data_IF_931493633893
#
_entry.id   IF_931493633893
#
_cell.length_a   1.000
_cell.length_b   1.000
_cell.length_c   1.000
_cell.angle_alpha   90.00
_cell.angle_beta   90.00
_cell.angle_gamma   90.00
#
_symmetry.space_group_name_H-M   'P 1'
#
loop_
_entity.id
_entity.type
_entity.pdbx_description
1 polymer ?
#
# COMPACT_ATOMS: atom_id res chain seq x y z
N UNK A 1 -4.56 12.52 -15.88
CA UNK A 1 -4.90 11.15 -16.68
C UNK A 1 -4.46 10.44 -15.52
N UNK A 2 -5.81 9.11 -15.33
CA UNK A 2 -5.93 7.99 -14.12
C UNK A 2 -5.29 6.96 -14.49
N UNK A 3 -4.61 6.80 -13.27
CA UNK A 3 -4.25 5.37 -13.25
C UNK A 3 -4.68 4.08 -14.45
N UNK A 4 -4.36 3.23 -14.85
CA UNK A 4 -4.41 2.05 -15.75
C UNK A 4 -3.90 0.81 -14.91
N UNK A 5 -5.02 0.49 -14.15
CA UNK A 5 -5.04 -1.23 -13.79
C UNK A 5 -5.36 -1.83 -14.58
N UNK A 6 -4.95 -3.20 -15.46
CA UNK A 6 -5.44 -4.24 -15.62
C UNK A 6 -5.43 -5.68 -15.11
N UNK A 7 -6.11 -6.70 -15.41
CA UNK A 7 -6.09 -7.96 -15.37
C UNK A 7 -5.30 -8.57 -16.58
N UNK A 8 -3.57 -8.93 -16.18
CA UNK A 8 -3.18 -9.71 -17.32
C UNK A 8 -2.99 -11.16 -16.83
N UNK A 9 -2.91 -11.93 -17.85
CA UNK A 9 -2.25 -13.57 -17.74
C UNK A 9 -1.46 -13.93 -18.52
N UNK A 10 -0.52 -14.01 -17.34
CA UNK A 10 0.44 -14.85 -18.30
C UNK A 10 1.33 -16.40 -17.43
N UNK A 11 1.40 -17.34 -18.43
CA UNK A 11 1.70 -18.85 -17.70
C UNK A 11 0.88 -19.23 -16.82
N UNK A 12 -0.65 -19.35 -17.46
CA UNK A 12 -1.90 -19.56 -16.53
C UNK A 12 -1.81 -18.59 -14.91
N UNK A 13 -1.02 -17.72 -14.59
CA UNK A 13 -1.00 -16.43 -13.78
C UNK A 13 -1.64 -15.10 -13.63
N UNK A 14 -2.25 -14.91 -12.67
CA UNK A 14 -2.78 -13.45 -13.31
C UNK A 14 -2.39 -12.61 -12.17
N UNK A 15 -1.90 -11.09 -12.91
CA UNK A 15 -1.56 -10.43 -12.05
C UNK A 15 -2.04 -8.89 -12.73
N UNK A 16 -1.77 -8.10 -11.01
CA UNK A 16 -2.73 -6.73 -11.50
C UNK A 16 -1.50 -5.98 -11.89
N UNK A 17 -1.51 -5.57 -13.12
CA UNK A 17 -0.90 -4.60 -13.87
C UNK A 17 -1.26 -2.67 -14.07
N UNK A 18 -0.20 -2.11 -13.54
CA UNK A 18 -0.31 -0.98 -13.84
C UNK A 18 0.95 -0.52 -15.29
N UNK A 19 0.02 0.50 -16.34
CA UNK A 19 0.38 -0.17 -17.67
C UNK A 19 0.94 1.24 -18.16
N UNK A 20 0.94 2.27 -17.30
CA UNK A 20 1.16 3.70 -17.48
C UNK A 20 2.17 4.28 -16.75
N UNK A 21 3.29 4.84 -17.76
CA UNK A 21 4.19 5.80 -16.85
C UNK A 21 3.01 7.02 -16.57
N UNK A 22 3.66 7.45 -15.32
CA UNK A 22 3.13 8.77 -14.10
C UNK A 22 4.49 9.46 -14.14
N UNK A 23 4.71 10.41 -15.40
CA UNK A 23 5.26 11.08 -15.14
C UNK A 23 4.63 12.61 -14.50
N UNK A 24 5.48 12.85 -13.00
CA UNK A 24 4.63 12.97 -11.67
C UNK A 24 5.35 14.39 -11.23
N UNK A 25 6.20 15.33 -12.01
CA UNK A 25 6.49 16.51 -12.16
C UNK A 25 5.19 17.59 -12.39
N UNK A 26 5.10 18.42 -11.20
CA UNK A 26 5.47 18.55 -9.60
C UNK A 26 4.80 17.85 -8.90
N UNK A 27 3.79 17.12 -8.88
CA UNK A 27 2.47 16.47 -8.22
C UNK A 27 2.54 14.75 -8.59
N UNK A 28 3.47 14.21 -7.35
CA UNK A 28 3.70 13.09 -7.47
C UNK A 28 2.28 12.40 -7.13
N UNK A 29 1.76 12.09 -8.22
CA UNK A 29 0.70 11.02 -7.88
C UNK A 29 0.75 9.48 -7.85
N UNK A 30 0.45 8.71 -6.71
CA UNK A 30 0.70 7.22 -6.43
C UNK A 30 -0.43 6.92 -7.29
N UNK A 31 -0.42 5.99 -8.26
CA UNK A 31 -1.46 5.27 -8.66
C UNK A 31 -1.41 4.34 -7.85
N UNK A 32 -2.52 3.94 -7.44
CA UNK A 32 -2.86 3.19 -6.34
C UNK A 32 -4.29 2.10 -6.66
N UNK A 33 -3.78 1.23 -5.81
CA UNK A 33 -4.90 -0.15 -5.93
C UNK A 33 -5.25 -0.22 -4.35
N UNK A 34 -6.26 0.01 -3.71
CA UNK A 34 -6.38 -0.64 -2.77
C UNK A 34 -7.83 -1.71 -2.07
N UNK A 35 -6.97 -2.05 -1.01
CA UNK A 35 -7.85 -2.93 -0.65
C UNK A 35 -7.81 -3.60 1.10
N UNK A 36 -8.85 -4.50 1.45
CA UNK A 36 -9.09 -4.36 2.86
C UNK A 36 -9.96 -2.78 3.82
N UNK A 37 -9.05 -3.32 4.95
CA UNK A 37 -10.90 -2.24 6.11
C UNK A 37 -9.86 -1.19 6.22
N UNK A 38 -10.00 0.22 6.62
CA UNK A 38 -10.14 1.32 6.97
C UNK A 38 -9.93 0.91 8.70
N UNK A 39 -10.21 0.19 9.45
CA UNK A 39 -9.71 -0.21 10.67
C UNK A 39 -9.10 -1.28 10.84
N UNK A 40 -7.87 -1.66 10.02
CA UNK A 40 -7.01 -2.23 10.23
C UNK A 40 -5.62 -2.04 11.01
N UNK A 41 -5.38 -2.52 12.05
CA UNK A 41 -4.06 -2.26 12.62
C UNK A 41 -3.24 -3.54 12.87
N UNK A 42 -1.85 -3.16 13.17
CA UNK A 42 -0.97 -4.10 13.62
C UNK A 42 -1.17 -5.29 12.62
N UNK A 43 -0.92 -5.67 11.86
CA UNK A 43 -0.87 -6.32 10.35
C UNK A 43 0.25 -6.64 9.38
N UNK A 44 0.36 -7.89 8.80
CA UNK A 44 1.25 -8.23 7.61
C UNK A 44 0.75 -8.11 6.45
N UNK A 45 1.90 -7.61 5.44
CA UNK A 45 1.55 -7.31 4.31
C UNK A 45 2.34 -7.79 3.54
N UNK A 46 1.98 -8.51 2.64
CA UNK A 46 2.64 -9.18 1.58
C UNK A 46 2.38 -8.91 -0.09
N UNK A 47 3.70 -8.59 -0.97
CA UNK A 47 3.29 -8.49 -2.14
C UNK A 47 4.50 -9.09 -3.48
N UNK A 48 3.73 -9.74 -4.56
CA UNK A 48 4.74 -9.80 -5.27
C UNK A 48 4.89 -9.05 -6.07
N UNK A 49 6.24 -8.30 -6.36
CA UNK A 49 6.18 -7.07 -7.70
C UNK A 49 7.36 -7.43 -8.56
N UNK A 50 6.74 -6.90 -9.93
CA UNK A 50 7.90 -7.18 -10.86
C UNK A 50 7.94 -5.39 -11.53
N UNK A 51 9.09 -4.90 -11.73
CA UNK A 51 8.93 -3.81 -12.39
C UNK A 51 9.87 -4.01 -13.81
N UNK A 52 9.12 -3.14 -15.22
CA UNK A 52 9.38 -3.44 -16.41
C UNK A 52 10.46 -2.00 -17.03
N UNK A 53 10.64 -0.99 -15.54
CA UNK A 53 11.75 -0.46 -16.10
C UNK A 53 12.06 0.12 -14.50
N UNK A 54 13.38 0.11 -14.77
CA UNK A 54 14.11 0.56 -13.43
C UNK A 54 14.99 1.69 -13.19
N UNK A 55 15.01 2.60 -14.49
CA UNK A 55 15.92 3.99 -14.49
C UNK A 55 15.02 4.80 -13.80
N UNK A 56 13.72 5.09 -14.01
CA UNK A 56 12.91 5.94 -12.94
C UNK A 56 11.52 5.92 -12.42
N UNK A 57 10.96 6.17 -11.59
CA UNK A 57 9.94 5.97 -11.10
C UNK A 57 9.58 4.95 -9.88
N UNK A 58 8.79 4.52 -9.07
CA UNK A 58 8.47 4.01 -7.94
C UNK A 58 7.55 2.66 -8.44
N UNK A 59 7.50 1.37 -7.24
CA UNK A 59 7.08 0.47 -7.32
C UNK A 59 6.78 -0.20 -5.90
N UNK A 60 5.40 -0.37 -5.42
CA UNK A 60 5.71 -1.04 -3.96
C UNK A 60 4.31 -1.04 -3.25
N UNK A 61 4.34 -0.88 -2.10
CA UNK A 61 2.91 -1.41 -0.85
C UNK A 61 2.76 -0.44 -0.19
N UNK A 62 1.49 -0.17 -0.60
CA UNK A 62 0.97 1.25 0.07
C UNK A 62 0.48 0.64 1.64
N UNK A 63 0.30 1.59 2.89
CA UNK A 63 -0.30 0.62 4.44
C UNK A 63 -0.75 1.89 5.54
N UNK A 64 -1.43 1.47 5.82
CA UNK A 64 -1.92 2.61 6.75
C UNK A 64 -2.74 3.85 6.43
N UNK A 65 -3.35 3.11 5.15
CA UNK A 65 -3.81 3.79 4.01
C UNK A 65 -5.16 4.33 4.98
N UNK A 66 -5.31 5.48 4.82
CA UNK A 66 -6.36 6.42 4.93
C UNK A 66 -7.45 6.80 4.14
N UNK A 67 -6.73 6.86 3.05
CA UNK A 67 -7.10 7.13 1.24
C UNK A 67 -5.50 7.10 0.71
N UNK A 68 -6.21 7.36 -0.67
CA UNK A 68 -5.54 7.41 -1.62
C UNK A 68 -3.76 8.51 -1.54
N UNK A 69 -4.02 9.94 -0.83
CA UNK A 69 -3.61 10.50 -0.21
C UNK A 69 -3.04 10.62 0.94
N UNK A 70 -3.16 9.58 1.55
CA UNK A 70 -2.76 9.73 2.80
C UNK A 70 -2.25 8.13 3.44
N UNK A 71 -0.71 7.59 3.26
CA UNK A 71 -0.44 6.57 3.66
C UNK A 71 0.67 6.41 4.06
N UNK A 72 1.49 5.13 4.67
CA UNK A 72 2.96 4.89 4.13
C UNK A 72 3.53 4.41 3.06
N UNK A 73 4.42 4.03 2.01
CA UNK A 73 4.65 3.15 1.14
C UNK A 73 5.84 2.68 1.67
N UNK A 74 6.21 1.67 1.01
CA UNK A 74 7.53 0.65 0.89
C UNK A 74 7.46 0.41 -0.30
N UNK A 75 8.83 1.42 -0.93
CA UNK A 75 8.57 0.70 -2.72
C UNK A 75 10.41 1.02 -3.14
N UNK A 76 10.36 0.01 -4.21
CA UNK A 76 11.48 0.52 -5.13
C UNK A 76 11.51 2.01 -5.53
N UNK A 77 12.70 2.94 -5.24
CA UNK A 77 13.14 3.66 -6.14
C UNK A 77 14.21 4.50 -6.22
N UNK A 78 15.51 4.88 -6.81
CA UNK A 78 16.41 5.20 -7.17
C UNK A 78 17.84 4.37 -7.21
N UNK A 79 17.31 3.09 -7.07
CA UNK A 79 18.20 2.14 -6.76
C UNK A 79 18.34 1.95 -5.08
N UNK A 80 17.47 1.93 -4.40
CA UNK A 80 17.05 2.03 -3.06
C UNK A 80 15.45 1.12 -2.64
N UNK A 81 15.72 0.82 -1.95
CA UNK A 81 14.62 0.70 -0.92
C UNK A 81 13.93 1.52 0.07
N UNK A 82 13.16 2.23 -0.12
CA UNK A 82 12.20 3.18 0.57
C UNK A 82 11.12 3.20 1.53
N UNK A 83 11.25 4.22 2.75
CA UNK A 83 9.57 3.53 3.23
C UNK A 83 9.10 5.67 3.33
N UNK A 84 9.08 5.75 2.77
CA UNK A 84 8.11 7.34 2.75
C UNK A 84 6.39 7.36 3.30
N UNK A 85 6.03 8.63 3.49
CA UNK A 85 4.54 8.97 4.20
C UNK A 85 4.15 10.34 3.04
N UNK A 86 2.78 9.22 2.68
CA UNK A 86 2.48 10.42 1.68
C UNK A 86 1.71 11.10 2.12
N UNK A 87 1.79 12.65 1.78
CA UNK A 87 0.49 13.52 3.14
C UNK A 87 -0.07 14.56 1.51
N UNK A 88 -1.36 14.24 0.94
CA UNK A 88 -1.57 14.63 -0.32
C UNK A 88 -0.48 15.49 -1.36
N UNK A 89 -0.01 15.95 -1.41
CA UNK A 89 0.55 16.04 -2.42
C UNK A 89 2.49 16.05 -1.73
N UNK A 90 2.49 16.47 -0.61
CA UNK A 90 3.81 15.63 -0.53
C UNK A 90 4.33 14.59 0.08
N UNK A 91 5.29 14.24 0.35
CA UNK A 91 6.33 13.04 0.41
C UNK A 91 7.39 13.48 1.24
N UNK A 92 7.42 12.21 2.26
CA UNK A 92 8.14 12.79 3.60
C UNK A 92 9.49 11.65 3.66
N UNK A 93 10.32 11.61 3.49
CA UNK A 93 10.86 10.26 3.07
C UNK A 93 11.57 9.81 4.93
N UNK A 94 11.29 8.80 5.06
CA UNK A 94 11.31 8.54 6.51
C UNK A 94 12.82 7.86 7.03
N UNK A 95 12.93 6.43 5.76
CA UNK A 95 13.87 5.90 5.94
C UNK A 95 14.22 5.34 4.10
N UNK A 96 15.56 5.23 3.69
CA UNK A 96 16.27 4.80 2.33
C UNK A 96 17.08 3.47 3.32
N UNK A 97 17.53 2.52 2.06
CA UNK A 97 18.57 1.67 1.60
C UNK A 97 18.53 1.69 0.44
N UNK A 98 20.22 1.62 0.21
CA UNK A 98 20.58 1.39 -1.25
C UNK A 98 20.07 -0.29 -1.45
N UNK A 99 19.03 -0.57 -2.67
CA UNK A 99 18.97 -2.12 -2.72
C UNK A 99 19.21 -1.84 -4.77
N UNK A 100 19.61 -3.13 -5.06
CA UNK A 100 20.35 -3.56 -6.54
C UNK A 100 19.03 -4.02 -6.86
N UNK A 101 18.04 -3.31 -8.03
CA UNK A 101 16.65 -3.70 -7.91
C UNK A 101 17.07 -4.39 -10.00
N UNK A 102 16.90 -5.18 -10.78
CA UNK A 102 16.84 -4.95 -12.19
C UNK A 102 15.54 -5.17 -12.51
N UNK A 103 15.20 -4.56 -13.97
CA UNK A 103 13.85 -4.97 -14.61
C UNK A 103 13.47 -6.30 -14.48
N UNK A 104 12.54 -6.76 -14.59
CA UNK A 104 12.29 -7.82 -15.07
C UNK A 104 12.43 -9.39 -13.90
N UNK A 105 12.87 -8.79 -12.65
CA UNK A 105 12.57 -9.72 -11.75
C UNK A 105 11.57 -9.45 -10.77
N UNK A 106 11.29 -10.69 -10.21
CA UNK A 106 10.08 -10.78 -9.18
C UNK A 106 10.87 -10.77 -7.91
N UNK A 107 10.03 -9.20 -7.32
CA UNK A 107 10.89 -9.35 -5.55
C UNK A 107 9.20 -9.58 -4.71
N UNK A 108 9.68 -10.20 -3.76
CA UNK A 108 8.72 -10.25 -2.51
C UNK A 108 9.10 -9.06 -1.64
N UNK A 109 7.97 -8.13 -1.61
CA UNK A 109 8.33 -7.48 -0.72
C UNK A 109 7.64 -7.60 0.74
N UNK A 110 7.81 -7.37 2.27
CA UNK A 110 6.67 -7.45 2.85
C UNK A 110 7.01 -6.52 3.74
N UNK A 111 5.53 -5.93 4.73
CA UNK A 111 5.38 -4.94 5.62
C UNK A 111 4.73 -5.58 7.12
N UNK A 112 5.55 -5.50 8.09
CA UNK A 112 5.02 -5.73 9.60
C UNK A 112 4.38 -4.46 9.98
N UNK A 113 3.20 -3.91 10.63
CA UNK A 113 2.97 -3.25 11.82
C UNK A 113 2.89 -3.53 12.72
N UNK A 114 3.32 -2.76 13.92
CA UNK A 114 2.88 -3.41 15.14
C UNK A 114 2.53 -1.57 16.20
N UNK A 115 1.63 -1.36 16.35
CA UNK A 115 1.32 -0.09 16.66
C UNK A 115 2.32 1.08 15.97
N UNK A 116 3.55 1.60 16.63
CA UNK A 116 4.27 2.51 16.05
C UNK A 116 5.08 2.31 15.06
N UNK A 117 5.68 0.65 15.22
CA UNK A 117 7.07 0.47 14.87
C UNK A 117 6.64 -0.55 13.14
N UNK A 118 7.41 -0.55 12.35
CA UNK A 118 7.28 -0.53 11.32
C UNK A 118 8.62 -1.59 10.44
N UNK A 119 8.25 -2.54 10.40
CA UNK A 119 9.22 -3.48 9.66
C UNK A 119 8.94 -3.57 7.86
N UNK A 120 10.40 -3.44 7.34
CA UNK A 120 10.18 -3.85 5.68
C UNK A 120 11.20 -4.95 5.68
N UNK A 121 10.92 -5.84 4.78
CA UNK A 121 11.84 -6.82 4.12
C UNK A 121 11.52 -6.81 2.83
N UNK A 122 12.83 -7.00 2.14
CA UNK A 122 12.66 -7.83 0.72
C UNK A 122 13.30 -8.77 0.51
N UNK A 123 12.14 -10.40 -0.09
CA UNK A 123 13.06 -11.56 -0.04
C UNK A 123 12.91 -11.86 1.10
N UNK A 124 12.40 -11.08 1.91
CA UNK A 124 12.96 -12.18 3.61
C UNK A 124 13.83 -11.12 4.25
N UNK A 125 14.86 -10.25 3.51
CA UNK A 125 16.00 -9.87 3.98
C UNK A 125 15.38 -8.22 4.95
N UNK A 126 15.51 -8.28 6.29
CA UNK A 126 15.20 -7.20 6.74
C UNK A 126 15.76 -5.57 6.27
N UNK A 127 15.21 -4.66 5.56
CA UNK A 127 15.98 -3.44 5.26
C UNK A 127 15.69 -2.22 6.10
N UNK A 128 14.19 -1.96 6.53
CA UNK A 128 13.88 -0.66 7.17
C UNK A 128 13.48 -2.01 8.61
N UNK A 129 13.49 -0.72 9.77
CA UNK A 129 13.39 -1.16 11.13
C UNK A 129 13.34 0.09 11.98
N UNK A 130 11.75 0.57 11.69
CA UNK A 130 11.75 1.96 12.45
C UNK A 130 10.34 2.26 13.25
N UNK A 131 10.51 3.42 14.05
CA UNK A 131 9.20 4.05 15.13
C UNK A 131 8.41 5.08 14.50
N UNK A 132 7.15 5.24 14.17
CA UNK A 132 6.90 6.00 13.10
C UNK A 132 5.19 6.59 13.77
N UNK A 133 4.80 7.58 14.03
CA UNK A 133 3.69 7.68 14.71
C UNK A 133 2.44 7.60 13.28
N UNK A 134 2.71 7.60 12.28
CA UNK A 134 2.23 7.76 11.27
C UNK A 134 1.22 6.51 10.84
N UNK A 135 1.84 5.31 11.62
CA UNK A 135 1.82 3.92 11.82
C UNK A 135 0.26 3.80 12.39
N UNK A 136 0.36 4.45 13.93
CA UNK A 136 -0.65 4.40 14.25
C UNK A 136 -2.31 4.12 14.39
N UNK A 137 -2.56 5.46 13.52
CA UNK A 137 -3.94 4.82 12.71
C UNK A 137 -4.21 3.62 12.22
N UNK A 138 -3.14 3.19 11.32
CA UNK A 138 -3.66 1.65 10.67
C UNK A 138 -4.35 2.04 9.07
N UNK A 139 -5.12 1.24 8.80
CA UNK A 139 -5.73 1.70 8.20
C UNK A 139 -5.97 0.31 6.15
N UNK A 140 -6.05 0.85 4.88
CA UNK A 140 -6.01 -0.31 4.47
C UNK A 140 -4.66 -0.44 3.87
N UNK A 141 -4.39 -1.79 3.15
CA UNK A 141 -3.48 -2.17 2.06
C UNK A 141 -3.32 -1.56 0.91
N UNK A 142 -2.81 -1.79 0.58
CA UNK A 142 -2.36 -1.00 -1.12
C UNK A 142 -1.38 -1.55 -2.19
N UNK A 143 -1.71 -2.01 -3.51
CA UNK A 143 -0.52 -1.51 -4.17
C UNK A 143 -0.24 -0.59 -5.12
N UNK A 144 0.67 -0.06 -5.03
CA UNK A 144 1.33 1.42 -5.99
C UNK A 144 2.33 1.40 -7.02
N UNK A 145 2.19 2.28 -7.92
CA UNK A 145 3.22 1.70 -9.12
C UNK A 145 3.35 3.46 -10.16
N UNK A 146 4.49 4.12 -9.91
CA UNK A 146 4.13 5.31 -10.55
C UNK A 146 4.88 4.92 -12.23
N UNK A 147 5.82 3.51 -12.43
CA UNK A 147 6.11 2.96 -14.05
C UNK A 147 5.16 1.45 -14.20
N UNK A 148 5.37 1.09 -15.34
CA UNK A 148 4.93 -0.31 -15.79
C UNK A 148 5.30 -1.57 -14.70
N UNK A 149 4.29 -2.22 -14.00
CA UNK A 149 4.74 -2.98 -13.14
C UNK A 149 3.63 -4.22 -13.09
N UNK A 150 4.07 -5.34 -12.55
CA UNK A 150 3.30 -6.49 -12.18
C UNK A 150 3.12 -6.55 -10.49
N UNK A 151 1.85 -7.14 -10.34
CA UNK A 151 1.94 -7.53 -8.66
C UNK A 151 1.01 -9.03 -9.41
N UNK A 152 1.60 -10.12 -8.78
CA UNK A 152 1.35 -11.58 -8.60
C UNK A 152 0.08 -11.34 -7.78
N UNK A 153 0.35 -10.72 -6.90
CA UNK A 153 -0.54 -11.15 -5.64
C UNK A 153 -0.60 -9.86 -4.60
N UNK A 154 -1.16 -9.62 -4.00
CA UNK A 154 -1.40 -9.17 -2.34
C UNK A 154 -1.58 -9.99 -1.22
N UNK A 155 -1.33 -10.10 -0.20
CA UNK A 155 -1.90 -10.96 1.15
C UNK A 155 -1.76 -10.24 2.20
N UNK A 156 -2.85 -10.11 2.65
CA UNK A 156 -2.84 -9.06 4.27
C UNK A 156 -3.16 -10.28 5.47
N UNK A 157 -2.14 -10.56 6.36
CA UNK A 157 -2.46 -11.07 7.43
C UNK A 157 -3.21 -10.21 8.35
N UNK A 158 -4.25 -10.59 9.23
CA UNK A 158 -4.54 -9.75 10.70
C UNK A 158 -4.34 -10.57 11.89
N UNK A 159 -4.43 -10.39 13.26
CA UNK A 159 -4.93 -11.12 14.03
C UNK A 159 -6.47 -11.06 14.32
N UNK A 160 -6.50 -12.25 14.86
CA UNK A 160 -7.98 -12.78 15.58
C UNK A 160 -8.58 -11.60 16.37
N UNK A 161 -7.77 -10.49 17.20
CA UNK A 161 -7.99 -9.59 17.86
C UNK A 161 -8.49 -8.14 17.05
N UNK A 162 -7.74 -8.05 16.24
CA UNK A 162 -7.75 -7.26 14.97
C UNK A 162 -9.07 -7.86 14.39
N UNK A 163 -9.75 -8.95 14.09
CA UNK A 163 -10.89 -9.16 12.92
C UNK A 163 -12.65 -8.73 14.06
N UNK A 164 -11.45 -9.27 15.05
CA UNK A 164 -13.10 -9.02 16.10
C UNK A 164 -13.22 -7.67 16.51
N UNK A 165 -11.98 -6.71 16.90
CA UNK A 165 -12.09 -5.29 16.77
C UNK A 165 -12.56 -4.51 15.67
N UNK A 166 -12.04 -5.08 14.20
CA UNK A 166 -13.07 -4.57 12.74
C UNK A 166 -14.70 -4.78 12.73
N UNK A 167 -15.03 -6.54 12.85
CA UNK A 167 -16.17 -6.30 13.09
C UNK A 167 -17.31 -5.85 13.90
N UNK A 168 -16.72 -5.25 15.46
CA UNK A 168 -17.01 -4.36 16.36
C UNK A 168 -17.40 -2.74 15.62
N UNK A 169 -16.01 -2.17 15.05
CA UNK A 169 -16.38 -1.14 14.60
C UNK A 169 -17.41 -1.02 13.54
N UNK A 170 -17.25 -1.86 12.40
CA UNK A 170 -18.16 -2.06 11.22
C UNK A 170 -19.72 -2.11 11.65
N UNK A 171 -20.38 -2.86 12.72
CA UNK A 171 -21.39 -2.21 13.52
C UNK A 171 -21.50 -2.02 14.02
N UNK A 172 -20.91 -0.98 14.64
CA UNK A 172 -20.72 1.29 15.37
C UNK A 172 -21.10 1.61 14.22
N UNK A 173 -20.65 1.62 13.50
CA UNK A 173 -20.60 2.51 11.93
C UNK A 173 -21.85 2.45 11.24
N UNK A 174 -22.48 1.26 11.33
CA UNK A 174 -22.88 0.67 10.41
C UNK A 174 -24.59 1.18 11.21
N UNK A 175 -24.47 1.11 12.57
CA UNK A 175 -25.85 1.59 13.20
C UNK A 175 -26.04 3.14 13.34
N UNK A 176 -24.58 3.96 13.69
CA UNK A 176 -24.66 5.50 13.06
C UNK A 176 -25.02 5.70 11.73
N UNK A 177 -24.91 5.06 10.84
CA UNK A 177 -25.63 5.50 9.55
C UNK A 177 -26.75 4.73 9.60
N UNK A 178 -27.42 3.97 9.92
CA UNK A 178 -28.98 3.90 10.53
C UNK A 178 -29.32 4.89 11.02
N UNK A 179 -29.20 5.44 12.22
CA UNK A 179 -29.80 6.18 13.00
C UNK A 179 -29.97 7.50 11.97
N UNK A 180 -28.59 7.85 11.63
CA UNK A 180 -28.64 9.16 10.69
C UNK A 180 -29.46 8.77 9.79
N UNK A 181 -29.65 7.85 9.10
CA UNK A 181 -30.89 7.57 7.78
C UNK A 181 -32.34 7.68 8.25
N UNK A 182 -32.35 7.77 9.41
CA UNK A 182 -33.78 7.62 10.20
C UNK A 182 -34.27 9.02 10.53
N UNK A 183 -32.96 9.84 10.49
CA UNK A 183 -33.43 11.22 10.74
C UNK A 183 -33.94 11.97 9.53
N UNK A 184 -33.54 11.77 8.60
CA UNK A 184 -34.18 12.06 7.04
C UNK A 184 -35.17 11.61 6.59
N UNK A 185 -36.60 11.40 6.48
CA UNK A 185 -37.58 10.67 5.95
C UNK A 185 -37.21 10.75 4.34
N UNK A 186 -37.47 9.98 4.05
CA UNK A 186 -37.61 9.70 2.44
C UNK A 186 -39.01 10.31 1.82
N UNK A 187 -38.21 11.41 1.11
CA UNK A 187 -39.35 12.38 0.16
C UNK A 187 -39.89 11.17 -0.98
#
# INVERSE_FOLDING_TARGET
>A
QGASWVITEYCGKHYMEQMRLHNTEPHRTFPTLETGDRFWKDYDIEASVRMFNTKWGNAGIGFCAQNSLNMLVFMFEDKQVKLVYRHKENVEELESKAFDYNSDDTYILNVSVNGSHVECYVNGTKYIDIDTVYAVQGGKAAITATIPAAFGYINVNVDEKTDERIKAKREEYSNKCTEAQSRYPKM
#
